data_IF_000485390267
#
_entry.id   IF_000485390267
#
_cell.length_a   1.000
_cell.length_b   1.000
_cell.length_c   1.000
_cell.angle_alpha   90.00
_cell.angle_beta   90.00
_cell.angle_gamma   90.00
#
_symmetry.space_group_name_H-M   'P 1'
#
loop_
_entity.id
_entity.type
_entity.pdbx_description
1 polymer ?
#
# COMPACT_ATOMS: atom_id res chain seq x y z
N UNK A 1 3.09 -73.53 51.01
CA UNK A 1 2.04 -73.89 51.16
C UNK A 1 0.91 -73.32 50.20
N UNK A 2 0.64 -74.33 49.70
CA UNK A 2 -0.47 -74.42 48.34
C UNK A 2 -1.78 -73.78 48.90
N UNK A 3 -2.74 -73.44 48.72
CA UNK A 3 -4.19 -73.31 49.10
C UNK A 3 -5.16 -74.36 48.39
N UNK A 4 -5.35 -74.81 48.61
CA UNK A 4 -6.37 -76.10 48.31
C UNK A 4 -7.52 -75.32 47.67
N UNK A 5 -8.13 -75.55 46.32
CA UNK A 5 -8.91 -75.31 45.49
C UNK A 5 -9.95 -76.07 45.26
N UNK A 6 -11.32 -76.22 45.20
CA UNK A 6 -12.42 -76.93 44.63
C UNK A 6 -12.21 -77.47 43.04
N UNK A 7 -12.64 -78.49 42.79
CA UNK A 7 -12.80 -79.02 41.03
C UNK A 7 -13.79 -77.80 40.68
N UNK A 8 -13.75 -76.99 39.54
CA UNK A 8 -14.10 -76.41 38.70
C UNK A 8 -14.12 -74.98 39.24
N UNK A 9 -12.93 -74.88 40.40
CA UNK A 9 -13.01 -73.42 40.95
C UNK A 9 -11.72 -72.44 39.90
N UNK A 10 -11.93 -71.15 39.79
CA UNK A 10 -11.60 -70.25 38.96
C UNK A 10 -10.90 -68.79 40.08
N UNK A 11 -9.45 -68.59 39.19
CA UNK A 11 -8.67 -67.93 40.19
C UNK A 11 -7.89 -67.03 39.33
N UNK A 12 -7.18 -65.46 39.13
CA UNK A 12 -6.35 -65.32 38.80
C UNK A 12 -4.77 -65.00 39.36
N UNK A 13 -3.75 -65.44 38.51
CA UNK A 13 -2.59 -66.01 39.14
C UNK A 13 -1.67 -64.31 39.05
N UNK A 14 -0.19 -63.82 39.64
CA UNK A 14 0.05 -62.95 39.19
C UNK A 14 0.79 -62.90 37.65
N UNK A 15 1.02 -62.09 36.64
CA UNK A 15 1.04 -61.91 35.81
C UNK A 15 -0.26 -61.96 34.83
N UNK A 16 -1.63 -61.81 35.29
CA UNK A 16 -2.64 -61.61 34.11
C UNK A 16 -3.10 -63.24 33.77
N UNK A 17 -2.92 -64.41 34.62
CA UNK A 17 -3.64 -65.32 34.23
C UNK A 17 -4.47 -65.98 34.71
N UNK A 18 -5.42 -66.74 34.08
CA UNK A 18 -7.11 -67.22 35.01
C UNK A 18 -6.48 -68.93 34.70
N UNK A 19 -6.50 -68.89 35.97
CA UNK A 19 -6.56 -70.29 36.18
C UNK A 19 -7.45 -71.21 36.69
N UNK A 20 -7.93 -72.44 36.33
CA UNK A 20 -9.32 -73.32 36.52
C UNK A 20 -8.02 -74.55 37.09
N UNK A 21 -9.44 -75.70 37.40
CA UNK A 21 -9.01 -76.59 38.49
C UNK A 21 -9.93 -77.64 37.61
N UNK A 22 -9.07 -78.42 36.56
CA UNK A 22 -9.94 -79.32 35.83
C UNK A 22 -9.20 -80.37 36.03
N UNK A 23 -10.11 -81.74 36.83
CA UNK A 23 -9.73 -83.04 36.80
C UNK A 23 -8.56 -83.04 37.40
N UNK A 24 -8.15 -82.18 38.77
CA UNK A 24 -6.95 -82.55 39.45
C UNK A 24 -5.59 -81.83 39.34
N UNK A 25 -5.90 -81.46 37.76
CA UNK A 25 -4.67 -80.21 36.72
C UNK A 25 -5.21 -78.68 37.14
N UNK A 26 -4.44 -77.83 37.50
CA UNK A 26 -4.27 -76.77 36.73
C UNK A 26 -3.78 -76.08 35.91
N UNK A 27 -5.29 -75.35 34.88
CA UNK A 27 -5.05 -75.30 34.02
C UNK A 27 -5.11 -73.81 33.68
N UNK A 28 -3.88 -73.15 32.89
CA UNK A 28 -3.96 -71.61 33.41
C UNK A 28 -3.33 -70.62 32.04
N UNK A 29 -4.44 -69.79 31.62
CA UNK A 29 -4.45 -69.61 30.29
C UNK A 29 -3.98 -67.96 30.39
N UNK A 30 -3.34 -66.85 29.63
CA UNK A 30 -3.32 -65.83 29.51
C UNK A 30 -4.84 -65.01 29.24
N UNK A 31 -5.12 -64.29 30.17
CA UNK A 31 -6.38 -63.19 29.89
C UNK A 31 -6.20 -62.32 28.78
N UNK A 32 -6.86 -62.39 27.22
CA UNK A 32 -6.78 -61.71 26.81
C UNK A 32 -7.71 -60.41 26.70
N UNK A 33 -6.76 -59.06 26.49
CA UNK A 33 -8.30 -58.25 27.28
C UNK A 33 -8.53 -57.51 25.34
N UNK A 34 -9.99 -56.99 25.19
CA UNK A 34 -10.48 -56.40 24.32
C UNK A 34 -10.38 -54.75 24.46
N UNK A 35 -9.42 -54.14 24.20
CA UNK A 35 -9.37 -52.36 24.56
C UNK A 35 -9.59 -51.76 23.15
N UNK A 36 -10.69 -51.72 23.52
CA UNK A 36 -11.57 -50.40 21.90
C UNK A 36 -11.32 -48.74 21.98
N UNK A 37 -10.44 -48.61 22.98
CA UNK A 37 -9.90 -47.30 23.35
C UNK A 37 -8.79 -46.63 22.93
N UNK A 38 -8.32 -45.72 22.60
CA UNK A 38 -6.78 -45.29 22.40
C UNK A 38 -5.48 -44.89 23.55
N UNK A 39 -6.46 -44.08 24.56
CA UNK A 39 -5.65 -43.93 26.05
C UNK A 39 -6.26 -44.32 27.29
N UNK A 40 -5.78 -46.19 27.47
CA UNK A 40 -6.82 -46.69 28.57
C UNK A 40 -6.24 -46.32 30.12
N UNK A 41 -6.73 -46.20 30.83
CA UNK A 41 -6.52 -46.29 32.13
C UNK A 41 -5.44 -47.51 32.56
N UNK A 42 -4.47 -47.74 33.37
CA UNK A 42 -4.15 -48.64 33.97
C UNK A 42 -4.69 -49.86 34.95
N UNK A 43 -4.91 -51.28 34.91
CA UNK A 43 -6.25 -51.86 35.53
C UNK A 43 -5.99 -51.41 36.73
N UNK A 44 -7.77 -51.31 37.66
CA UNK A 44 -7.73 -51.13 38.89
C UNK A 44 -7.02 -52.13 39.59
N UNK A 45 -6.95 -51.29 41.08
CA UNK A 45 -5.91 -52.70 42.31
C UNK A 45 -6.78 -53.91 41.91
N UNK A 46 -5.85 -55.24 41.82
CA UNK A 46 -6.29 -56.59 41.93
C UNK A 46 -6.74 -56.65 40.71
N UNK A 47 -6.85 -55.67 39.42
CA UNK A 47 -7.35 -56.05 37.90
C UNK A 47 -6.50 -56.46 37.28
N UNK A 48 -6.76 -57.16 36.07
CA UNK A 48 -5.78 -57.02 34.99
C UNK A 48 -5.20 -56.80 33.63
N UNK A 49 -6.96 -56.41 32.95
CA UNK A 49 -7.21 -55.56 31.93
C UNK A 49 -7.32 -54.34 32.45
N UNK A 50 -6.80 -53.25 31.24
CA UNK A 50 -6.70 -51.67 31.43
C UNK A 50 -8.70 -50.69 31.32
N UNK A 51 -9.00 -50.28 31.82
CA UNK A 51 -10.06 -50.11 31.76
C UNK A 51 -10.08 -48.45 30.58
N UNK A 52 -11.41 -48.08 29.65
CA UNK A 52 -11.91 -46.80 28.93
C UNK A 52 -12.85 -46.20 29.65
N UNK A 53 -12.62 -46.15 31.05
CA UNK A 53 -13.25 -45.01 32.09
C UNK A 53 -13.32 -43.82 32.15
N UNK A 54 -11.82 -43.43 31.49
CA UNK A 54 -10.87 -42.34 31.67
C UNK A 54 -9.95 -42.27 30.87
N UNK A 55 -9.18 -41.66 30.69
CA UNK A 55 -7.67 -41.35 29.82
C UNK A 55 -6.37 -41.22 30.50
N UNK A 56 -5.33 -42.31 29.96
CA UNK A 56 -4.20 -42.10 30.30
C UNK A 56 -3.46 -41.27 29.64
N UNK A 57 -3.19 -39.80 30.10
CA UNK A 57 -2.03 -39.13 29.01
C UNK A 57 -1.08 -38.21 29.61
N UNK A 58 0.34 -38.77 28.82
CA UNK A 58 1.63 -37.90 29.47
C UNK A 58 1.31 -38.51 30.88
N UNK A 59 1.21 -39.91 31.14
CA UNK A 59 1.57 -40.52 32.28
C UNK A 59 0.55 -39.59 33.51
N UNK A 60 -0.46 -38.78 33.42
CA UNK A 60 -1.63 -38.26 34.14
C UNK A 60 -2.87 -39.11 33.38
N UNK A 61 -3.64 -39.42 34.93
CA UNK A 61 -4.90 -40.32 34.78
C UNK A 61 -5.65 -38.76 34.13
N UNK A 62 -6.97 -38.80 33.61
CA UNK A 62 -8.09 -37.85 33.00
C UNK A 62 -9.07 -38.63 33.61
N UNK A 63 -10.52 -37.78 33.84
CA UNK A 63 -11.06 -38.42 34.41
C UNK A 63 -12.48 -38.43 32.99
N UNK A 64 -13.77 -39.20 32.90
CA UNK A 64 -14.52 -38.70 32.26
C UNK A 64 -15.08 -37.56 31.53
N UNK A 65 -14.49 -36.68 30.57
CA UNK A 65 -15.12 -35.27 30.18
C UNK A 65 -14.28 -34.35 30.76
N UNK A 66 -13.10 -34.55 31.27
CA UNK A 66 -12.13 -33.66 31.48
C UNK A 66 -10.96 -32.93 30.35
N UNK A 67 -11.76 -31.35 30.25
CA UNK A 67 -10.61 -30.35 29.36
C UNK A 67 -9.07 -30.05 29.97
N UNK A 68 -8.31 -30.36 29.56
CA UNK A 68 -7.38 -30.01 29.92
C UNK A 68 -6.46 -29.45 28.08
N UNK A 69 -5.16 -28.17 28.80
CA UNK A 69 -4.53 -27.86 28.02
C UNK A 69 -3.21 -28.69 28.03
N UNK A 70 -2.25 -29.27 27.27
CA UNK A 70 -1.43 -30.01 27.10
C UNK A 70 -0.14 -28.77 27.69
N UNK A 71 1.24 -28.65 28.11
CA UNK A 71 1.82 -27.57 28.21
C UNK A 71 2.77 -27.10 27.49
N UNK A 72 2.76 -27.77 26.79
CA UNK A 72 3.58 -27.22 25.00
C UNK A 72 2.15 -26.21 24.08
N UNK A 73 2.38 -24.80 24.51
CA UNK A 73 2.29 -23.60 24.39
C UNK A 73 1.67 -23.78 22.98
N UNK A 74 0.64 -24.22 22.17
CA UNK A 74 0.31 -24.19 21.08
C UNK A 74 -1.19 -23.99 21.09
N UNK A 75 -1.96 -23.98 22.64
CA UNK A 75 -3.53 -23.61 22.87
C UNK A 75 -4.05 -24.66 22.31
N UNK A 76 -3.73 -25.94 22.18
CA UNK A 76 -4.17 -27.27 22.26
C UNK A 76 -5.57 -27.39 23.18
N UNK A 77 -6.34 -27.92 22.97
CA UNK A 77 -7.61 -28.02 24.08
C UNK A 77 -8.08 -29.27 23.97
N UNK A 78 -7.45 -30.69 24.74
CA UNK A 78 -8.10 -31.88 24.62
C UNK A 78 -9.01 -32.17 25.71
N UNK A 79 -9.82 -32.97 25.09
CA UNK A 79 -10.85 -34.08 26.04
C UNK A 79 -10.69 -34.83 26.43
N UNK A 80 -10.94 -35.69 27.47
CA UNK A 80 -11.18 -37.17 27.38
C UNK A 80 -12.60 -37.55 27.11
N UNK A 81 -12.66 -38.29 26.23
CA UNK A 81 -14.01 -39.15 25.96
C UNK A 81 -14.05 -40.84 26.09
N UNK A 82 -14.65 -41.05 26.88
CA UNK A 82 -14.63 -43.20 26.65
C UNK A 82 -13.22 -43.34 26.35
N UNK A 83 -11.88 -43.45 27.10
CA UNK A 83 -11.00 -43.57 26.85
C UNK A 83 -9.97 -43.08 26.10
N UNK A 84 -10.47 -42.13 25.12
CA UNK A 84 -10.17 -41.60 23.81
C UNK A 84 -9.91 -39.60 24.15
N UNK A 85 -8.63 -39.64 24.21
CA UNK A 85 -8.07 -38.13 23.91
C UNK A 85 -8.37 -37.23 22.34
N UNK A 86 -8.96 -36.56 22.71
CA UNK A 86 -9.27 -35.51 21.48
C UNK A 86 -8.97 -34.42 21.68
N UNK A 87 -8.09 -33.65 20.64
CA UNK A 87 -7.36 -32.79 20.80
C UNK A 87 -7.82 -31.82 19.51
N UNK A 88 -8.26 -30.40 19.96
CA UNK A 88 -8.59 -29.38 18.84
C UNK A 88 -6.90 -28.23 18.83
N UNK A 89 -6.44 -28.09 17.63
CA UNK A 89 -5.65 -27.08 18.19
C UNK A 89 -5.90 -26.11 17.06
N UNK A 90 -6.15 -24.79 16.93
CA UNK A 90 -6.20 -23.76 16.06
C UNK A 90 -5.69 -23.74 14.58
N UNK A 91 -6.09 -23.76 13.85
CA UNK A 91 -5.73 -23.69 12.31
C UNK A 91 -5.13 -22.24 12.19
N UNK A 92 -3.68 -21.95 12.26
CA UNK A 92 -3.25 -20.45 12.03
C UNK A 92 -3.34 -20.40 10.70
N UNK A 93 -3.48 -19.30 10.34
CA UNK A 93 -3.56 -18.44 8.51
C UNK A 93 -2.57 -18.45 8.40
N UNK A 94 -1.66 -18.97 6.91
CA UNK A 94 -0.70 -18.94 6.60
C UNK A 94 -0.06 -17.57 6.35
N UNK A 95 0.64 -17.16 7.13
CA UNK A 95 0.84 -15.33 6.89
C UNK A 95 0.09 -14.02 6.81
N UNK A 96 -0.31 -13.54 7.53
CA UNK A 96 -0.29 -12.21 8.21
C UNK A 96 -0.72 -12.05 9.41
N UNK A 97 -0.44 -10.88 9.91
CA UNK A 97 -0.72 -10.34 11.57
C UNK A 97 -0.04 -8.67 11.56
N UNK A 98 -0.84 -7.60 11.77
CA UNK A 98 -0.41 -6.29 11.45
C UNK A 98 0.01 -6.04 12.80
N UNK A 99 -0.01 -6.74 13.68
CA UNK A 99 0.50 -6.18 15.10
C UNK A 99 0.92 -7.94 15.96
N UNK A 100 1.81 -8.03 16.73
CA UNK A 100 2.49 -8.99 17.63
C UNK A 100 1.82 -8.77 19.22
N UNK A 101 0.98 -9.24 19.44
CA UNK A 101 0.11 -9.39 21.15
C UNK A 101 1.02 -10.13 21.56
N UNK A 102 1.10 -10.06 23.12
CA UNK A 102 2.32 -10.89 23.60
C UNK A 102 1.69 -12.14 24.21
N UNK A 103 0.12 -12.55 23.88
CA UNK A 103 -1.30 -13.21 24.79
C UNK A 103 -1.68 -14.32 24.06
N UNK A 104 -0.92 -14.62 22.75
CA UNK A 104 -2.55 -15.54 22.06
C UNK A 104 -1.49 -16.31 20.99
N UNK A 105 -1.90 -17.43 21.17
CA UNK A 105 -1.90 -18.73 20.58
C UNK A 105 -0.76 -19.09 19.14
N UNK A 106 -1.06 -18.13 18.55
CA UNK A 106 -0.51 -17.93 17.26
C UNK A 106 0.45 -16.57 17.26
N UNK A 107 2.05 -17.35 17.31
CA UNK A 107 2.81 -16.32 17.41
C UNK A 107 3.50 -16.09 15.83
N UNK A 108 2.21 -15.04 15.49
CA UNK A 108 2.54 -14.30 14.23
C UNK A 108 3.54 -13.68 13.64
N UNK A 109 5.12 -14.06 12.87
CA UNK A 109 5.80 -13.90 12.86
C UNK A 109 5.61 -13.09 11.61
N UNK A 110 6.39 -12.10 11.18
CA UNK A 110 6.17 -11.64 9.83
C UNK A 110 6.95 -12.31 8.92
N UNK A 111 6.33 -12.44 7.76
CA UNK A 111 6.87 -13.60 6.37
C UNK A 111 7.28 -13.17 6.10
N UNK A 112 8.76 -13.63 5.92
CA UNK A 112 9.95 -12.93 5.53
C UNK A 112 9.75 -13.79 3.63
N UNK A 113 10.35 -13.14 2.98
CA UNK A 113 10.13 -13.70 1.69
C UNK A 113 11.95 -13.66 1.18
N UNK A 114 11.88 -15.30 0.79
CA UNK A 114 13.22 -15.66 -0.18
C UNK A 114 13.18 -15.07 -1.43
N UNK A 115 13.97 -14.21 -2.10
CA UNK A 115 14.49 -13.92 -3.20
C UNK A 115 16.02 -13.98 -3.81
N UNK A 116 15.94 -15.05 -4.46
CA UNK A 116 17.51 -15.20 -5.34
C UNK A 116 18.59 -15.55 -4.20
N UNK A 117 18.28 -16.42 -3.26
CA UNK A 117 18.74 -16.89 -2.48
C UNK A 117 19.10 -15.67 -1.05
N UNK A 118 18.29 -14.50 -1.00
CA UNK A 118 18.47 -13.56 0.15
C UNK A 118 17.16 -13.52 0.46
N UNK A 119 16.72 -13.12 1.99
CA UNK A 119 15.64 -13.01 2.99
C UNK A 119 15.68 -11.81 2.76
N UNK A 120 14.21 -11.71 2.87
CA UNK A 120 13.89 -10.16 2.97
C UNK A 120 12.85 -10.17 3.98
N UNK A 121 12.98 -9.06 5.15
CA UNK A 121 12.02 -8.58 5.91
C UNK A 121 10.62 -8.27 5.14
N UNK A 122 9.28 -8.88 6.19
CA UNK A 122 8.12 -8.28 5.72
C UNK A 122 8.34 -6.29 5.43
N UNK A 123 7.21 -5.76 4.47
CA UNK A 123 7.88 -4.51 4.30
C UNK A 123 9.06 -4.17 3.27
N UNK A 124 9.92 -5.17 3.36
CA UNK A 124 11.31 -4.44 2.69
C UNK A 124 11.58 -4.27 1.71
N UNK A 125 11.89 -3.19 0.95
CA UNK A 125 11.77 -2.27 -0.35
C UNK A 125 13.30 -2.87 -1.33
N UNK A 126 13.44 -3.38 -2.52
CA UNK A 126 14.85 -3.75 -2.51
C UNK A 126 15.16 -3.60 -4.53
N UNK A 127 15.98 -3.27 -4.66
CA UNK A 127 16.00 -3.74 -6.77
C UNK A 127 17.01 -4.73 -6.34
N UNK A 128 16.46 -5.70 -7.12
CA UNK A 128 17.19 -7.34 -7.59
C UNK A 128 18.83 -6.74 -7.95
N UNK A 129 18.85 -6.22 -9.13
CA UNK A 129 19.89 -5.47 -9.63
C UNK A 129 20.82 -4.25 -9.52
N UNK A 130 20.39 -3.73 -8.55
CA UNK A 130 20.57 -2.23 -8.46
C UNK A 130 20.44 -1.47 -8.93
N UNK A 131 19.78 -1.11 -9.94
CA UNK A 131 19.80 -0.23 -11.23
C UNK A 131 18.52 0.80 -11.42
N UNK A 132 17.90 0.34 -10.23
CA UNK A 132 17.24 1.95 -9.59
C UNK A 132 16.09 1.80 -10.53
N UNK A 133 15.58 -0.06 -11.72
CA UNK A 133 14.57 0.06 -12.51
C UNK A 133 13.69 -0.59 -11.44
N UNK A 134 13.81 -1.62 -11.43
CA UNK A 134 13.04 -2.40 -10.64
C UNK A 134 13.00 -2.54 -9.26
N UNK A 135 11.91 -2.23 -8.33
CA UNK A 135 11.47 -2.14 -7.09
C UNK A 135 10.83 -3.45 -6.61
N UNK A 136 11.03 -4.20 -5.67
CA UNK A 136 10.84 -5.08 -5.18
C UNK A 136 9.99 -4.94 -3.99
N UNK A 137 9.05 -5.17 -3.62
CA UNK A 137 8.44 -5.69 -2.03
C UNK A 137 8.41 -6.74 -1.57
N UNK A 138 8.71 -6.99 -0.35
CA UNK A 138 8.30 -8.26 0.26
C UNK A 138 7.01 -8.03 1.00
N UNK A 139 5.74 -8.46 0.56
CA UNK A 139 4.44 -8.97 1.18
C UNK A 139 4.08 -10.10 1.34
N UNK A 140 3.42 -10.42 2.61
CA UNK A 140 2.93 -12.02 3.06
C UNK A 140 4.00 -12.95 2.69
N UNK A 141 5.36 -12.77 2.84
CA UNK A 141 6.45 -13.80 2.00
C UNK A 141 6.32 -14.32 0.78
N UNK A 142 5.59 -13.41 -0.19
CA UNK A 142 5.61 -12.92 -1.55
C UNK A 142 6.31 -11.49 -1.98
N UNK A 143 7.61 -12.10 -3.23
CA UNK A 143 7.72 -10.63 -3.46
C UNK A 143 7.34 -10.08 -5.02
N UNK A 144 6.49 -8.88 -5.09
CA UNK A 144 6.11 -8.08 -5.59
C UNK A 144 6.75 -7.07 -6.12
N UNK A 145 7.52 -7.73 -7.67
CA UNK A 145 8.13 -6.37 -8.67
C UNK A 145 7.47 -5.55 -9.93
N UNK A 146 7.96 -4.27 -9.19
CA UNK A 146 7.16 -3.23 -10.15
C UNK A 146 8.43 -2.68 -10.98
N UNK A 147 8.28 -2.33 -12.38
CA UNK A 147 9.15 -1.56 -13.09
C UNK A 147 9.34 -0.34 -12.95
N UNK A 148 9.99 0.93 -13.34
CA UNK A 148 10.06 2.41 -13.61
C UNK A 148 9.47 2.42 -14.77
N UNK A 149 8.30 3.19 -15.29
CA UNK A 149 7.72 2.90 -16.35
C UNK A 149 8.34 4.68 -17.38
N UNK A 150 9.04 4.18 -18.40
CA UNK A 150 9.67 5.23 -19.22
C UNK A 150 8.99 5.74 -20.24
N UNK A 151 9.05 7.22 -20.36
CA UNK A 151 8.32 8.17 -21.06
C UNK A 151 8.76 7.98 -22.66
N UNK A 152 7.24 8.73 -22.95
CA UNK A 152 7.88 8.33 -24.60
C UNK A 152 8.54 9.29 -24.94
N UNK A 153 9.22 9.54 -26.11
CA UNK A 153 10.48 10.61 -26.83
C UNK A 153 10.43 10.41 -27.82
N UNK A 154 9.97 11.68 -28.11
CA UNK A 154 9.66 12.83 -29.59
C UNK A 154 10.94 12.57 -30.36
N UNK A 155 11.77 11.56 -30.75
CA UNK A 155 13.40 11.87 -31.31
C UNK A 155 13.37 10.50 -32.26
N UNK A 156 13.96 10.56 -33.46
CA UNK A 156 14.35 8.90 -34.03
C UNK A 156 14.98 8.18 -33.50
N UNK A 157 14.62 6.77 -33.47
CA UNK A 157 15.67 5.78 -32.81
C UNK A 157 17.44 5.80 -32.89
N UNK A 158 17.39 6.29 -33.87
CA UNK A 158 19.24 6.14 -33.96
C UNK A 158 19.93 7.59 -32.90
N UNK A 159 18.71 8.09 -32.06
CA UNK A 159 18.89 9.87 -31.45
C UNK A 159 18.95 9.57 -29.95
N UNK A 160 17.99 8.27 -29.47
CA UNK A 160 18.17 7.48 -28.61
C UNK A 160 18.80 6.77 -27.53
N UNK A 161 19.70 7.31 -27.03
CA UNK A 161 20.60 6.23 -26.12
C UNK A 161 20.41 6.42 -24.72
N UNK A 162 20.94 5.06 -24.29
CA UNK A 162 20.65 4.49 -22.90
C UNK A 162 22.19 5.06 -21.94
N UNK A 163 21.87 5.47 -20.92
CA UNK A 163 23.22 6.12 -19.89
C UNK A 163 23.64 5.43 -18.96
N UNK A 164 24.73 4.65 -18.55
CA UNK A 164 24.72 3.64 -17.42
C UNK A 164 24.39 3.98 -16.31
N UNK A 165 23.16 3.36 -15.88
CA UNK A 165 22.73 3.37 -14.48
C UNK A 165 21.58 3.82 -14.67
N UNK A 166 20.75 4.42 -16.00
CA UNK A 166 19.64 5.01 -16.14
C UNK A 166 18.88 3.59 -16.98
N UNK A 167 17.59 3.61 -16.41
CA UNK A 167 16.57 2.95 -16.65
C UNK A 167 15.68 3.14 -18.38
N UNK A 168 15.68 4.02 -18.25
CA UNK A 168 15.38 4.89 -19.68
C UNK A 168 16.35 5.57 -20.96
N UNK A 169 15.82 5.19 -22.02
CA UNK A 169 16.52 6.23 -23.07
C UNK A 169 16.13 7.62 -22.85
N UNK A 170 17.22 8.30 -23.22
CA UNK A 170 16.84 9.82 -23.35
C UNK A 170 17.83 10.31 -24.90
N UNK A 171 17.00 11.38 -26.02
CA UNK A 171 17.16 11.63 -27.01
C UNK A 171 18.70 12.56 -26.48
N UNK A 172 19.49 12.32 -27.53
CA UNK A 172 20.94 12.83 -27.65
C UNK A 172 21.21 14.30 -28.11
N UNK A 173 19.87 15.21 -28.54
CA UNK A 173 19.84 16.34 -28.60
C UNK A 173 18.63 16.43 -28.94
N UNK A 174 18.00 16.93 -27.57
CA UNK A 174 16.45 17.17 -26.84
C UNK A 174 16.16 18.23 -28.16
N UNK A 175 14.86 17.98 -28.49
CA UNK A 175 14.27 18.59 -29.47
C UNK A 175 14.49 20.87 -29.22
N UNK A 176 14.43 21.08 -29.98
CA UNK A 176 14.85 22.98 -29.40
C UNK A 176 13.50 23.20 -28.91
N UNK A 177 13.37 24.51 -27.80
CA UNK A 177 12.00 24.28 -27.60
C UNK A 177 11.20 24.71 -28.27
N UNK A 178 10.39 24.36 -28.10
CA UNK A 178 8.64 24.25 -29.26
C UNK A 178 8.40 25.82 -29.00
N UNK A 179 8.65 26.50 -28.00
CA UNK A 179 7.53 27.82 -27.63
C UNK A 179 8.44 28.25 -26.44
N UNK A 180 8.34 29.79 -26.25
CA UNK A 180 8.86 29.94 -25.08
C UNK A 180 7.58 30.00 -23.52
N UNK A 181 8.35 29.88 -22.62
CA UNK A 181 7.49 30.04 -21.43
C UNK A 181 7.37 31.39 -20.51
N UNK A 182 6.01 31.58 -20.65
CA UNK A 182 6.16 32.85 -19.41
C UNK A 182 5.64 32.63 -18.09
N UNK A 183 6.24 32.80 -17.23
CA UNK A 183 5.53 33.00 -16.03
C UNK A 183 4.90 31.61 -14.94
N UNK A 184 4.38 32.15 -13.69
CA UNK A 184 4.42 31.36 -12.60
C UNK A 184 2.89 30.30 -12.95
N UNK A 185 2.42 31.01 -13.97
CA UNK A 185 0.99 30.65 -14.69
C UNK A 185 1.30 29.15 -15.64
N UNK A 186 2.58 29.13 -15.81
CA UNK A 186 3.41 27.86 -16.73
C UNK A 186 2.59 28.15 -18.58
N UNK A 187 2.11 29.49 -19.14
CA UNK A 187 1.30 29.25 -20.53
C UNK A 187 3.06 29.16 -21.38
N UNK A 188 2.84 28.01 -22.21
CA UNK A 188 3.45 27.97 -23.51
C UNK A 188 3.14 28.82 -24.91
N UNK A 189 4.22 29.81 -25.41
CA UNK A 189 3.95 30.58 -26.72
C UNK A 189 4.92 29.93 -27.65
N UNK A 190 3.90 29.70 -28.93
CA UNK A 190 4.93 28.90 -29.85
C UNK A 190 5.42 29.91 -30.40
N UNK A 191 6.96 29.38 -31.17
CA UNK A 191 7.83 30.34 -31.58
C UNK A 191 7.24 31.25 -32.84
N UNK A 192 7.55 32.55 -32.91
CA UNK A 192 6.73 33.75 -33.43
C UNK A 192 5.71 34.36 -33.31
N UNK A 193 4.72 33.57 -31.91
CA UNK A 193 3.99 34.19 -31.58
C UNK A 193 4.23 35.99 -30.88
N UNK A 194 3.37 37.09 -30.74
CA UNK A 194 3.60 38.19 -30.34
C UNK A 194 2.42 38.06 -28.86
N UNK A 195 2.61 38.76 -28.08
CA UNK A 195 1.61 38.83 -27.47
C UNK A 195 2.19 40.02 -26.09
N UNK A 196 1.00 40.97 -25.55
CA UNK A 196 1.39 42.01 -24.52
C UNK A 196 0.93 41.54 -23.73
N UNK A 197 2.09 41.23 -22.16
CA UNK A 197 2.05 40.54 -20.89
C UNK A 197 1.33 41.94 -19.99
N UNK A 198 0.22 41.83 -20.05
CA UNK A 198 -0.89 42.64 -19.74
C UNK A 198 -0.16 44.48 -19.65
N UNK A 199 0.86 44.87 -19.79
CA UNK A 199 1.19 46.33 -20.63
C UNK A 199 0.55 46.30 -21.91
N UNK A 200 -0.01 47.29 -22.58
CA UNK A 200 -0.45 47.25 -23.97
C UNK A 200 0.61 48.05 -24.59
N UNK A 201 1.32 48.55 -24.16
CA UNK A 201 2.61 49.56 -25.26
C UNK A 201 3.63 48.38 -24.74
N UNK A 202 3.74 47.16 -24.21
CA UNK A 202 4.76 45.79 -24.18
C UNK A 202 4.20 44.96 -25.36
N UNK A 203 5.03 44.65 -26.57
CA UNK A 203 4.77 43.85 -27.35
C UNK A 203 6.13 42.64 -27.28
N UNK A 204 5.94 41.46 -27.18
CA UNK A 204 6.93 40.25 -26.73
C UNK A 204 6.92 39.41 -27.76
N UNK A 205 7.57 38.59 -28.62
CA UNK A 205 8.04 37.57 -29.65
C UNK A 205 8.97 36.74 -28.56
N UNK A 206 8.14 35.44 -29.17
CA UNK A 206 9.16 33.91 -28.74
C UNK A 206 9.68 33.73 -30.22
N UNK A 207 11.29 34.04 -29.64
CA UNK A 207 12.23 33.93 -30.56
C UNK A 207 12.71 32.22 -30.76
N UNK A 208 13.29 31.76 -31.97
CA UNK A 208 13.52 30.59 -32.43
C UNK A 208 14.52 29.77 -31.22
N UNK A 209 15.42 30.75 -30.48
CA UNK A 209 16.41 30.01 -29.63
C UNK A 209 15.47 29.72 -27.99
N UNK A 210 14.33 30.09 -28.24
CA UNK A 210 13.42 30.12 -26.70
C UNK A 210 13.64 31.13 -26.06
N UNK A 211 14.06 32.29 -26.37
CA UNK A 211 14.48 33.68 -25.64
C UNK A 211 13.04 34.11 -26.15
N UNK A 212 12.88 35.20 -25.21
CA UNK A 212 11.73 36.33 -25.18
C UNK A 212 12.29 37.53 -25.44
N UNK A 213 11.83 38.07 -26.66
CA UNK A 213 12.25 39.57 -27.21
C UNK A 213 11.16 40.02 -26.86
N UNK A 214 11.50 41.38 -25.91
CA UNK A 214 10.07 42.46 -25.99
C UNK A 214 10.78 43.44 -26.26
N UNK A 215 9.55 44.60 -26.44
CA UNK A 215 9.97 45.70 -27.16
C UNK A 215 8.81 46.84 -26.78
N UNK A 216 9.14 47.84 -26.17
CA UNK A 216 8.34 49.13 -25.60
C UNK A 216 7.88 49.94 -26.55
N UNK A 217 6.62 50.63 -26.91
CA UNK A 217 6.79 51.55 -27.67
C UNK A 217 6.93 52.45 -26.95
N UNK A 218 7.29 53.67 -27.01
CA UNK A 218 7.59 54.97 -26.35
C UNK A 218 6.37 55.42 -27.00
N UNK A 219 5.32 56.77 -26.01
CA UNK A 219 4.07 57.54 -26.24
C UNK A 219 4.83 58.59 -26.43
N UNK A 220 4.59 59.52 -27.96
CA UNK A 220 5.27 61.28 -27.99
C UNK A 220 3.65 62.45 -27.16
N UNK A 221 4.20 62.55 -26.61
CA UNK A 221 3.33 63.42 -25.53
C UNK A 221 3.55 64.81 -26.21
N UNK A 222 2.93 65.30 -26.56
CA UNK A 222 3.25 67.05 -27.05
C UNK A 222 1.48 67.40 -27.48
N UNK A 223 0.80 66.83 -27.01
CA UNK A 223 0.01 67.54 -27.25
C UNK A 223 -0.88 68.50 -25.85
N UNK A 224 -1.59 69.31 -25.83
CA UNK A 224 -2.26 69.93 -24.63
C UNK A 224 -3.19 68.84 -23.98
N UNK A 225 -4.15 68.38 -24.78
CA UNK A 225 -5.13 67.02 -24.42
C UNK A 225 -5.45 65.42 -24.47
N UNK A 226 -4.59 65.10 -24.13
CA UNK A 226 -3.99 63.53 -25.04
C UNK A 226 -5.35 62.83 -23.72
N UNK A 227 -6.02 61.68 -24.93
CA UNK A 227 -6.87 61.05 -24.76
C UNK A 227 -6.87 59.69 -24.46
N UNK A 228 -7.08 59.18 -23.07
CA UNK A 228 -6.42 57.57 -23.00
C UNK A 228 -7.72 57.18 -22.85
N UNK A 229 -7.54 56.07 -24.09
CA UNK A 229 -8.53 55.04 -24.60
C UNK A 229 -8.09 53.43 -24.05
N UNK A 230 -9.02 52.91 -22.67
CA UNK A 230 -8.62 51.75 -22.50
C UNK A 230 -8.11 50.58 -23.29
N UNK A 231 -6.74 50.03 -23.06
CA UNK A 231 -6.86 48.80 -23.71
C UNK A 231 -5.31 49.78 -24.72
N UNK A 232 -6.05 50.82 -25.48
CA UNK A 232 -4.51 51.06 -26.05
C UNK A 232 -3.40 51.47 -25.54
N UNK A 233 -2.07 51.91 -26.08
CA UNK A 233 -0.44 52.06 -25.64
C UNK A 233 -0.15 53.51 -25.30
N UNK A 234 -1.08 54.30 -26.79
CA UNK A 234 -0.37 55.73 -26.33
C UNK A 234 -2.04 56.33 -27.02
N UNK A 235 -1.76 57.65 -26.02
CA UNK A 235 -3.04 58.47 -26.15
C UNK A 235 -3.53 59.06 -27.27
N UNK A 236 -4.93 59.24 -27.78
CA UNK A 236 -5.12 59.96 -29.11
C UNK A 236 -5.30 61.54 -28.75
N UNK A 237 -4.43 62.16 -29.28
CA UNK A 237 -4.54 63.31 -29.32
C UNK A 237 -5.40 64.30 -30.51
N UNK A 238 -6.16 63.25 -31.33
CA UNK A 238 -7.07 64.04 -32.35
C UNK A 238 -8.55 63.88 -31.67
N UNK A 239 -8.88 62.99 -30.77
CA UNK A 239 -10.17 62.53 -30.17
C UNK A 239 -10.98 63.70 -29.91
N UNK A 240 -10.68 64.50 -29.03
CA UNK A 240 -11.33 65.43 -28.45
C UNK A 240 -10.56 66.82 -27.57
N UNK A 241 -11.07 67.34 -26.73
CA UNK A 241 -11.23 68.63 -26.11
C UNK A 241 -11.06 68.29 -24.67
N UNK A 242 -10.54 68.43 -23.62
CA UNK A 242 -10.80 68.62 -21.82
C UNK A 242 -10.90 70.18 -21.78
N UNK A 243 -12.46 70.07 -20.53
CA UNK A 243 -12.76 71.86 -20.45
C UNK A 243 -13.25 70.91 -18.80
N UNK A 244 -12.83 71.85 -17.84
CA UNK A 244 -12.80 71.80 -16.74
C UNK A 244 -12.70 69.66 -16.06
N UNK A 245 -11.99 69.14 -16.66
CA UNK A 245 -11.78 67.76 -16.57
C UNK A 245 -12.75 66.99 -17.01
N UNK A 246 -13.32 67.07 -17.98
CA UNK A 246 -14.45 66.28 -18.39
C UNK A 246 -13.62 66.33 -20.12
N UNK A 247 -13.69 65.18 -20.39
CA UNK A 247 -13.55 65.09 -21.99
C UNK A 247 -14.48 65.27 -22.95
N UNK A 248 -14.68 65.92 -24.13
CA UNK A 248 -15.73 66.18 -24.77
C UNK A 248 -14.99 65.41 -26.59
N UNK A 249 -15.72 64.75 -27.10
CA UNK A 249 -15.09 64.46 -28.78
C UNK A 249 -14.91 65.59 -29.58
N UNK A 250 -14.11 65.30 -30.64
CA UNK A 250 -14.24 66.82 -31.54
C UNK A 250 -15.53 67.03 -32.21
N UNK A 251 -15.76 68.18 -32.52
CA UNK A 251 -17.17 68.79 -32.27
C UNK A 251 -18.37 68.55 -31.70
N UNK A 252 -18.31 67.66 -30.91
CA UNK A 252 -19.09 68.00 -29.60
C UNK A 252 -19.26 69.17 -29.23
N UNK A 253 -20.40 69.92 -28.92
CA UNK A 253 -21.10 70.95 -28.31
C UNK A 253 -21.89 70.49 -26.71
N UNK A 254 -20.69 71.60 -25.54
CA UNK A 254 -21.17 71.18 -24.32
C UNK A 254 -21.62 72.31 -23.68
N UNK A 255 -22.43 72.67 -22.40
CA UNK A 255 -22.82 74.05 -21.89
C UNK A 255 -21.40 74.12 -21.03
N UNK A 256 -21.41 75.48 -20.97
CA UNK A 256 -20.24 76.14 -19.92
C UNK A 256 -20.23 75.79 -18.64
N UNK A 257 -19.73 75.49 -17.46
CA UNK A 257 -19.59 75.12 -16.13
C UNK A 257 -20.01 76.73 -15.74
N UNK A 258 -18.94 77.64 -16.36
CA UNK A 258 -19.02 79.16 -15.75
C UNK A 258 -20.23 79.86 -16.09
N UNK A 259 -20.98 79.58 -17.10
CA UNK A 259 -21.79 80.48 -17.69
C UNK A 259 -22.96 79.44 -17.85
N UNK A 260 -24.15 79.39 -17.25
CA UNK A 260 -25.40 78.64 -18.29
C UNK A 260 -25.93 79.36 -19.30
N UNK A 261 -25.86 80.59 -19.83
CA UNK A 261 -26.08 80.68 -20.84
C UNK A 261 -25.18 80.36 -22.29
N UNK A 262 -23.84 80.36 -21.91
CA UNK A 262 -23.70 79.59 -22.93
C UNK A 262 -22.76 78.36 -22.97
N UNK A 263 -22.84 77.84 -25.01
CA UNK A 263 -22.33 76.96 -25.14
C UNK A 263 -21.18 76.48 -25.78
N UNK A 264 -20.24 75.77 -25.20
CA UNK A 264 -19.50 75.62 -25.89
C UNK A 264 -19.00 74.45 -26.96
N UNK A 265 -18.02 74.37 -28.02
CA UNK A 265 -18.19 72.92 -28.95
C UNK A 265 -16.11 72.86 -28.98
N UNK A 266 -15.95 71.62 -29.10
CA UNK A 266 -14.88 71.71 -28.88
C UNK A 266 -14.35 71.22 -30.17
N UNK A 267 -13.33 71.96 -30.85
CA UNK A 267 -12.52 71.56 -31.70
C UNK A 267 -11.25 71.56 -31.81
N UNK A 268 -10.90 70.41 -32.23
CA UNK A 268 -9.30 69.75 -32.16
C UNK A 268 -8.96 70.67 -33.20
N UNK A 269 -7.42 71.17 -33.10
CA UNK A 269 -6.69 71.88 -34.09
C UNK A 269 -5.72 71.27 -34.70
#
# INVERSE_FOLDING_TARGET
>A
RGLSREPGARWSEPGCRSCTCQEGRVLCDAVSCSIPCSHPLPPPAGGCCPTCTGCLHEGVARAEGDVFSPSDGNCTVCVCLAGNVSCLSPECPPGSCPNPSPSDCCSCHPAKCSFRGRTYAHGARFSPDGDGCTTCVCQGGEVECSFAPCPILDCPQHQRHLRPGQCCSSCRDPPAPTGCFLDDNGVEFPVGQLWSPGDPCELCICQADGSVSCRRTECLETCPYPIRIPGQCCPDCSAGCTYMGRVFSNNETFPSELDPCLSCICLVR
#
